data_IF_107778082610
#
_entry.id   IF_107778082610
#
_cell.length_a   1.000
_cell.length_b   1.000
_cell.length_c   1.000
_cell.angle_alpha   90.00
_cell.angle_beta   90.00
_cell.angle_gamma   90.00
#
_symmetry.space_group_name_H-M   'P 1'
#
loop_
_entity.id
_entity.type
_entity.pdbx_description
1 polymer ?
#
# COMPACT_ATOMS: atom_id res chain seq x y z
N UNK A 1 37.76 -17.73 20.89
CA UNK A 1 35.91 -17.63 20.31
C UNK A 1 35.97 -17.14 19.69
N UNK A 2 34.94 -16.72 19.26
CA UNK A 2 34.49 -16.20 17.53
C UNK A 2 33.78 -15.11 18.01
N UNK A 3 33.90 -14.08 18.21
CA UNK A 3 32.81 -12.82 18.38
C UNK A 3 31.96 -12.57 17.54
N UNK A 4 30.95 -12.75 18.22
CA UNK A 4 29.13 -12.31 17.47
C UNK A 4 29.12 -10.85 17.32
N UNK A 5 28.71 -10.27 16.07
CA UNK A 5 27.97 -9.02 15.82
C UNK A 5 26.32 -9.15 15.32
N UNK A 6 25.55 -7.92 15.55
CA UNK A 6 24.39 -7.97 14.60
C UNK A 6 25.16 -7.57 12.90
N UNK A 7 24.50 -8.31 12.03
CA UNK A 7 24.48 -7.86 10.68
C UNK A 7 23.48 -6.44 10.38
N UNK A 8 23.60 -5.79 9.67
CA UNK A 8 23.64 -4.36 10.05
C UNK A 8 22.24 -4.42 8.68
N UNK A 9 22.39 -5.32 7.84
CA UNK A 9 21.93 -5.63 7.21
C UNK A 9 20.01 -6.66 7.23
N UNK A 10 20.31 -7.57 8.48
CA UNK A 10 19.35 -8.38 8.80
C UNK A 10 19.30 -8.35 9.79
N UNK A 11 19.80 -8.17 10.53
CA UNK A 11 19.67 -8.05 12.21
C UNK A 11 19.97 -9.32 12.50
N UNK A 12 20.24 -10.56 11.92
CA UNK A 12 20.89 -11.53 12.50
C UNK A 12 22.10 -11.52 12.92
N UNK A 13 22.34 -12.68 13.74
CA UNK A 13 24.03 -12.60 14.56
C UNK A 13 24.72 -13.45 13.46
N UNK A 14 26.06 -12.63 13.12
CA UNK A 14 26.85 -12.60 12.46
C UNK A 14 28.62 -12.66 13.05
N UNK A 15 29.30 -14.20 12.71
CA UNK A 15 30.79 -14.02 13.25
C UNK A 15 31.24 -12.47 13.01
N UNK A 16 32.29 -11.71 13.35
CA UNK A 16 32.29 -10.56 13.76
C UNK A 16 33.64 -10.59 12.34
N UNK A 17 33.25 -9.30 11.56
CA UNK A 17 34.34 -9.06 10.57
C UNK A 17 33.98 -10.15 9.40
N UNK A 18 32.63 -11.17 9.22
CA UNK A 18 32.59 -12.26 8.28
C UNK A 18 31.57 -11.72 7.37
N UNK A 19 30.77 -11.95 5.80
CA UNK A 19 30.11 -12.21 5.73
C UNK A 19 29.15 -12.46 6.43
N UNK A 20 27.42 -11.87 6.43
CA UNK A 20 26.88 -12.98 7.61
C UNK A 20 26.21 -13.96 6.46
N UNK A 21 25.64 -14.95 7.00
CA UNK A 21 25.68 -16.37 7.04
C UNK A 21 24.49 -15.99 6.52
N UNK A 22 23.65 -15.64 6.81
CA UNK A 22 21.78 -15.29 6.59
C UNK A 22 21.94 -14.72 5.68
N UNK A 23 21.84 -13.24 5.13
CA UNK A 23 21.81 -13.01 4.12
C UNK A 23 22.95 -12.18 3.30
N UNK A 24 24.03 -13.22 3.18
CA UNK A 24 25.26 -12.58 2.41
C UNK A 24 26.10 -11.47 2.09
N UNK A 25 25.26 -10.53 3.32
CA UNK A 25 25.71 -9.00 2.77
C UNK A 25 27.40 -9.10 3.85
N UNK A 26 28.12 -7.78 3.30
CA UNK A 26 29.75 -7.60 3.95
C UNK A 26 29.35 -7.49 4.85
N UNK A 27 30.69 -7.61 5.46
CA UNK A 27 31.10 -6.61 7.05
C UNK A 27 30.99 -5.03 6.41
N UNK A 28 31.43 -5.01 5.93
CA UNK A 28 32.19 -3.41 5.25
C UNK A 28 30.98 -2.50 4.27
N UNK A 29 29.64 -3.24 4.11
CA UNK A 29 28.46 -2.91 3.45
C UNK A 29 28.29 -1.51 3.73
N UNK A 30 28.61 -0.54 2.57
CA UNK A 30 27.95 1.15 3.07
C UNK A 30 26.81 1.67 2.93
N UNK A 31 26.81 2.40 4.17
CA UNK A 31 25.23 2.94 3.88
C UNK A 31 24.95 3.91 3.18
N UNK A 32 23.76 4.24 2.82
CA UNK A 32 23.50 5.12 1.73
C UNK A 32 23.98 6.52 2.17
N UNK A 33 23.87 7.05 0.90
CA UNK A 33 24.49 8.90 1.19
C UNK A 33 22.84 9.74 2.14
N UNK A 34 23.42 10.45 3.11
CA UNK A 34 22.27 11.49 3.88
C UNK A 34 22.03 10.64 4.90
N UNK A 35 21.78 8.85 4.83
CA UNK A 35 21.34 8.20 6.03
C UNK A 35 22.34 8.36 7.25
N UNK A 36 21.41 8.01 8.38
CA UNK A 36 21.94 7.39 9.74
C UNK A 36 23.38 6.71 9.35
N UNK A 37 24.44 6.84 10.45
CA UNK A 37 25.48 6.03 10.33
C UNK A 37 24.83 4.53 10.72
N UNK A 38 25.18 3.58 10.56
CA UNK A 38 25.06 2.04 10.91
C UNK A 38 25.40 2.32 12.32
N UNK A 39 24.81 1.67 13.68
CA UNK A 39 24.81 1.30 14.58
C UNK A 39 24.64 2.83 15.33
N UNK A 40 24.15 3.74 14.94
CA UNK A 40 23.16 4.58 15.59
C UNK A 40 22.29 4.13 16.40
N UNK A 41 22.77 4.95 17.94
CA UNK A 41 21.07 4.33 18.56
C UNK A 41 20.53 5.40 19.09
N UNK A 42 18.99 5.35 18.48
CA UNK A 42 18.17 6.20 18.67
C UNK A 42 17.22 5.75 19.78
N UNK A 43 16.86 6.60 21.20
CA UNK A 43 16.58 6.90 22.26
C UNK A 43 17.15 5.78 23.16
N UNK A 44 18.29 5.54 22.75
CA UNK A 44 19.40 4.32 23.37
C UNK A 44 18.74 3.22 23.37
N UNK A 45 17.68 2.18 22.44
CA UNK A 45 16.79 1.92 22.70
C UNK A 45 17.15 0.94 21.13
N UNK A 46 17.04 1.95 20.09
CA UNK A 46 16.95 1.22 18.58
C UNK A 46 18.24 1.58 17.89
N UNK A 47 18.93 0.51 17.66
CA UNK A 47 20.02 0.36 16.58
C UNK A 47 19.99 0.55 15.13
N UNK A 48 20.34 1.20 14.58
CA UNK A 48 20.09 1.80 13.42
C UNK A 48 20.99 0.08 11.65
N UNK A 49 20.62 -0.01 11.28
CA UNK A 49 20.96 -1.18 10.26
C UNK A 49 20.63 0.09 9.37
N UNK A 50 21.07 -0.95 8.17
CA UNK A 50 20.86 -0.26 6.38
C UNK A 50 19.87 -0.01 6.23
N UNK A 51 19.97 1.37 5.32
CA UNK A 51 18.91 1.89 4.70
C UNK A 51 17.73 1.57 3.75
N UNK A 52 16.71 0.90 3.64
CA UNK A 52 16.20 0.01 2.68
C UNK A 52 15.50 1.11 1.80
N UNK A 53 14.61 2.16 2.11
CA UNK A 53 14.24 2.85 1.21
C UNK A 53 14.26 4.07 1.48
N UNK A 54 14.81 5.50 0.47
CA UNK A 54 14.44 6.78 0.21
C UNK A 54 13.46 7.31 -0.56
N UNK A 55 12.72 8.21 -0.29
CA UNK A 55 11.84 9.11 -0.99
C UNK A 55 11.46 10.50 -0.57
N UNK A 56 10.52 11.19 -1.05
CA UNK A 56 10.76 12.71 -0.94
C UNK A 56 10.11 12.94 0.68
N UNK A 57 9.69 11.83 1.47
CA UNK A 57 8.98 11.57 2.99
C UNK A 57 10.79 11.80 3.60
N UNK A 58 11.39 10.28 3.38
CA UNK A 58 12.72 10.60 4.71
C UNK A 58 13.09 9.12 3.76
N UNK A 59 13.92 8.65 4.81
CA UNK A 59 14.63 7.73 4.69
C UNK A 59 13.97 6.46 5.56
N UNK A 60 13.92 5.42 4.90
CA UNK A 60 13.18 4.16 5.57
C UNK A 60 14.43 3.04 6.68
N UNK A 61 14.73 2.46 7.30
CA UNK A 61 15.97 1.47 8.48
C UNK A 61 15.49 0.44 8.44
N UNK A 62 16.33 -0.89 8.48
CA UNK A 62 16.14 -1.65 9.21
C UNK A 62 16.79 -1.61 10.59
N UNK A 63 16.40 -1.65 11.50
CA UNK A 63 16.39 -1.48 13.26
C UNK A 63 16.63 -2.35 14.09
N UNK A 64 16.97 -2.69 15.29
CA UNK A 64 17.22 -3.69 15.91
C UNK A 64 16.77 -2.88 17.82
N UNK A 65 15.25 -3.50 18.08
CA UNK A 65 14.77 -2.89 19.63
C UNK A 65 15.81 -3.47 20.76
N UNK A 66 16.76 -3.12 21.73
CA UNK A 66 17.86 -3.90 22.27
C UNK A 66 16.96 -4.39 23.10
N UNK A 67 16.19 -3.91 23.42
CA UNK A 67 15.08 -4.39 25.09
C UNK A 67 14.23 -4.96 24.64
N UNK A 68 13.64 -4.85 23.64
CA UNK A 68 12.69 -6.40 22.94
C UNK A 68 13.31 -7.52 22.27
N UNK A 69 14.69 -7.18 21.71
CA UNK A 69 15.36 -8.04 21.54
C UNK A 69 15.06 -8.61 19.78
N UNK A 70 14.12 -7.99 18.89
CA UNK A 70 13.49 -7.47 18.01
C UNK A 70 13.94 -7.26 17.00
N UNK A 71 13.88 -7.79 15.62
CA UNK A 71 14.40 -6.57 14.27
C UNK A 71 12.70 -5.53 14.58
N UNK A 72 12.84 -4.02 13.77
CA UNK A 72 12.15 -3.12 13.28
C UNK A 72 12.17 -2.47 12.28
N UNK A 73 11.28 -1.84 11.66
CA UNK A 73 11.15 -1.00 10.53
C UNK A 73 11.66 0.41 11.20
N UNK A 74 12.37 1.24 11.09
CA UNK A 74 12.37 2.45 11.27
C UNK A 74 12.19 3.69 10.21
N UNK A 75 11.77 4.24 10.62
CA UNK A 75 11.33 5.58 9.35
C UNK A 75 11.83 6.70 10.00
N UNK A 76 12.65 7.43 9.51
CA UNK A 76 12.81 9.18 9.52
C UNK A 76 12.17 9.93 8.68
N UNK A 77 11.86 10.80 9.17
CA UNK A 77 11.61 12.36 8.58
C UNK A 77 12.43 12.96 8.09
N UNK A 78 12.69 12.86 6.63
CA UNK A 78 14.07 13.90 6.63
C UNK A 78 13.83 14.26 4.92
N UNK A 79 12.87 14.84 4.70
CA UNK A 79 12.55 15.37 3.35
C UNK A 79 14.13 16.44 2.49
N UNK A 80 14.45 15.67 1.84
CA UNK A 80 15.99 16.23 1.45
C UNK A 80 16.08 17.65 0.37
N UNK A 81 14.89 17.98 0.27
CA UNK A 81 14.55 19.25 -0.37
C UNK A 81 14.35 20.26 0.27
N UNK A 82 14.01 19.94 1.83
CA UNK A 82 14.11 21.28 2.66
C UNK A 82 14.91 21.24 4.09
N UNK A 83 15.79 19.45 3.85
CA UNK A 83 16.80 19.34 5.00
C UNK A 83 18.02 18.79 4.95
N UNK A 84 19.06 18.86 6.06
CA UNK A 84 20.02 18.10 5.26
C UNK A 84 21.14 17.87 6.24
N UNK A 85 21.62 16.78 6.23
CA UNK A 85 22.41 16.53 7.56
C UNK A 85 23.34 17.08 7.92
N UNK A 86 23.53 17.18 9.34
CA UNK A 86 25.39 17.83 10.00
C UNK A 86 26.14 16.65 9.41
N UNK A 87 27.25 17.50 9.68
CA UNK A 87 28.81 16.77 9.68
C UNK A 87 28.59 15.45 11.06
N UNK A 88 27.98 15.42 11.99
CA UNK A 88 27.83 14.38 12.88
C UNK A 88 27.17 13.58 12.38
N UNK A 89 26.76 13.58 11.09
CA UNK A 89 25.96 12.27 10.53
C UNK A 89 24.50 11.66 11.15
N UNK A 90 24.53 13.24 12.49
CA UNK A 90 22.89 12.35 13.09
C UNK A 90 22.11 13.66 12.82
N UNK A 91 22.21 14.92 13.24
CA UNK A 91 21.43 15.89 13.18
C UNK A 91 21.05 16.29 11.74
N UNK A 92 19.62 16.90 11.82
CA UNK A 92 18.94 17.63 10.70
C UNK A 92 18.69 18.60 11.15
N UNK A 93 19.68 19.48 9.92
CA UNK A 93 19.15 20.99 9.79
C UNK A 93 18.13 21.39 8.73
N UNK A 94 16.98 22.48 9.39
CA UNK A 94 16.39 22.87 8.17
C UNK A 94 16.72 23.37 6.91
N UNK A 95 16.86 23.68 5.77
CA UNK A 95 17.14 24.86 5.12
C UNK A 95 16.60 25.88 5.07
N UNK A 96 17.69 27.09 4.86
CA UNK A 96 16.87 28.66 5.25
C UNK A 96 15.55 28.48 4.14
N UNK A 97 14.61 29.12 5.00
CA UNK A 97 13.00 29.34 4.35
C UNK A 97 12.51 28.66 4.32
N UNK A 98 12.32 27.33 4.52
CA UNK A 98 11.62 25.72 4.64
C UNK A 98 10.93 25.27 5.92
N UNK A 99 11.17 26.25 7.23
CA UNK A 99 11.43 25.78 8.41
C UNK A 99 9.24 25.73 8.98
N UNK A 100 9.08 26.75 8.08
CA UNK A 100 7.27 26.51 8.66
C UNK A 100 7.21 24.97 7.96
N UNK A 101 7.15 24.86 6.49
CA UNK A 101 6.79 23.81 5.78
C UNK A 101 7.31 22.51 6.32
N UNK A 102 8.80 22.64 6.61
CA UNK A 102 9.46 21.21 7.52
C UNK A 102 8.54 21.04 8.73
N UNK A 103 8.13 21.72 9.54
CA UNK A 103 7.12 21.72 10.76
C UNK A 103 6.05 21.32 10.61
N UNK A 104 5.25 21.69 9.82
CA UNK A 104 3.71 21.06 9.17
C UNK A 104 3.88 19.60 8.41
N UNK A 105 4.61 19.56 7.46
CA UNK A 105 5.37 17.80 6.96
C UNK A 105 5.33 16.64 8.60
N UNK A 106 6.02 17.78 9.27
CA UNK A 106 6.52 16.90 10.74
C UNK A 106 5.94 16.36 11.80
N UNK A 107 5.06 17.66 11.36
CA UNK A 107 3.75 17.18 12.13
C UNK A 107 2.25 16.46 11.76
N UNK A 108 2.38 16.38 10.58
CA UNK A 108 1.45 15.27 9.71
C UNK A 108 1.82 14.01 9.80
N UNK A 109 3.51 13.86 9.86
CA UNK A 109 4.03 12.39 9.56
C UNK A 109 4.03 12.20 11.20
N UNK A 110 4.23 12.83 12.55
CA UNK A 110 3.56 12.15 13.59
C UNK A 110 2.20 12.13 13.91
N UNK A 111 1.36 12.68 13.13
CA UNK A 111 0.04 12.71 13.45
C UNK A 111 -0.51 12.00 12.52
N UNK A 112 -0.05 11.26 11.47
CA UNK A 112 -0.78 10.18 10.53
C UNK A 112 -0.14 8.75 11.48
N UNK A 113 0.73 8.91 11.80
CA UNK A 113 1.53 7.73 13.01
C UNK A 113 1.03 7.46 13.82
N UNK A 114 0.47 8.39 14.75
CA UNK A 114 -0.51 8.24 15.79
C UNK A 114 -1.71 7.56 15.48
N UNK A 115 -2.44 7.97 14.55
CA UNK A 115 -3.87 7.00 14.19
C UNK A 115 -3.41 5.79 13.76
N UNK A 116 -2.67 5.54 12.91
CA UNK A 116 -2.45 4.50 12.86
C UNK A 116 -1.79 3.44 14.14
N UNK A 117 -1.16 4.11 14.98
CA UNK A 117 -0.81 3.78 16.43
C UNK A 117 -1.93 3.09 17.20
N UNK A 118 -3.10 3.73 16.91
CA UNK A 118 -4.43 3.78 17.23
C UNK A 118 -5.14 2.13 16.77
N UNK A 119 -4.50 1.68 15.46
CA UNK A 119 -5.34 0.66 15.02
C UNK A 119 -4.53 -0.63 15.10
N UNK A 120 -4.54 -1.16 15.94
CA UNK A 120 -3.69 -2.14 16.09
C UNK A 120 -4.05 -3.70 16.02
N UNK A 121 -5.72 -2.95 16.32
CA UNK A 121 -6.78 -4.49 16.09
C UNK A 121 -6.72 -4.89 14.43
N UNK A 122 -6.22 -3.87 13.28
CA UNK A 122 -6.18 -3.82 12.02
C UNK A 122 -4.73 -4.98 11.65
N UNK A 123 -4.85 -6.29 11.38
CA UNK A 123 -4.11 -7.12 11.25
C UNK A 123 -3.58 -7.18 9.45
N UNK A 124 -4.25 -6.63 8.68
CA UNK A 124 -3.97 -6.67 7.26
C UNK A 124 -3.27 -5.28 6.87
N UNK A 125 -2.58 -4.61 7.57
CA UNK A 125 -1.81 -3.10 7.83
C UNK A 125 -0.68 -3.45 8.95
N UNK A 126 0.57 -2.02 8.36
CA UNK A 126 1.72 -2.22 8.89
C UNK A 126 0.99 -1.74 10.84
N UNK A 127 2.05 -1.93 11.67
CA UNK A 127 1.64 -1.83 13.01
C UNK A 127 2.90 -0.77 13.37
N UNK A 128 2.66 0.22 13.71
CA UNK A 128 3.67 1.46 14.74
C UNK A 128 3.76 1.03 15.99
N UNK A 129 4.98 0.86 16.37
CA UNK A 129 5.22 0.51 17.85
C UNK A 129 5.69 1.96 19.07
N UNK A 130 6.39 2.49 17.93
CA UNK A 130 7.15 3.48 18.80
C UNK A 130 6.90 4.95 17.70
N UNK A 131 6.75 6.09 18.57
CA UNK A 131 6.94 7.42 17.66
C UNK A 131 7.60 8.23 18.48
N UNK A 132 8.52 9.11 18.16
CA UNK A 132 9.70 10.35 18.71
C UNK A 132 10.37 11.05 18.27
N UNK A 133 10.79 12.29 18.99
CA UNK A 133 11.37 13.38 18.05
C UNK A 133 13.07 13.40 18.84
N UNK A 134 13.84 13.13 17.66
CA UNK A 134 15.53 13.19 18.34
C UNK A 134 16.16 14.00 16.74
N UNK A 135 17.59 14.13 17.06
CA UNK A 135 17.91 14.74 15.83
C UNK A 135 17.51 15.73 15.61
N UNK A 136 16.79 16.71 15.64
CA UNK A 136 16.37 17.90 14.94
C UNK A 136 14.39 17.48 13.96
N UNK A 137 14.76 15.99 13.90
CA UNK A 137 13.48 15.29 12.98
C UNK A 137 12.57 14.61 13.95
N UNK A 138 11.85 13.61 13.63
CA UNK A 138 10.80 13.01 14.03
C UNK A 138 11.20 11.36 12.90
N UNK A 139 10.63 10.56 14.00
CA UNK A 139 10.71 8.74 14.13
C UNK A 139 9.63 7.93 13.92
N UNK A 140 9.20 6.85 13.31
CA UNK A 140 8.35 5.93 13.78
C UNK A 140 9.25 4.97 13.62
N UNK A 141 8.59 3.63 14.84
CA UNK A 141 9.16 2.42 14.91
C UNK A 141 7.89 1.51 14.77
N UNK A 142 7.87 0.70 13.24
CA UNK A 142 6.74 -0.30 13.26
C UNK A 142 7.49 -1.75 13.24
N UNK A 143 6.39 -2.51 13.43
CA UNK A 143 7.11 -4.21 13.43
C UNK A 143 7.41 -4.77 11.46
N UNK A 144 8.34 -5.08 12.06
CA UNK A 144 9.46 -6.06 10.92
C UNK A 144 8.85 -7.59 10.86
N UNK A 145 8.43 -7.62 9.17
CA UNK A 145 7.94 -8.62 9.16
C UNK A 145 9.00 -9.68 8.07
N UNK A 146 9.30 -11.03 7.81
CA UNK A 146 9.82 -11.53 6.46
C UNK A 146 9.00 -11.90 5.65
N UNK A 147 8.65 -10.72 4.44
CA UNK A 147 7.80 -11.05 3.68
C UNK A 147 7.76 -10.68 2.04
N UNK A 148 7.48 -10.85 0.96
CA UNK A 148 7.67 -10.53 -0.32
C UNK A 148 6.75 -9.20 -0.64
N UNK A 149 6.86 -9.29 -1.77
CA UNK A 149 5.90 -7.91 -2.45
C UNK A 149 4.99 -8.85 -3.13
N UNK A 150 3.84 -8.33 -3.13
CA UNK A 150 2.58 -8.69 -4.06
C UNK A 150 3.22 -8.99 -5.48
N UNK A 151 4.27 -7.63 -5.95
CA UNK A 151 4.67 -7.73 -7.45
C UNK A 151 5.29 -9.43 -7.40
N UNK A 152 6.25 -9.86 -6.88
CA UNK A 152 7.47 -10.58 -6.84
C UNK A 152 6.59 -12.44 -6.19
N UNK A 153 5.61 -11.97 -5.62
CA UNK A 153 4.42 -12.88 -5.55
C UNK A 153 3.72 -13.52 -7.04
N UNK A 154 3.21 -12.73 -7.60
CA UNK A 154 2.48 -12.92 -8.70
C UNK A 154 3.53 -13.83 -9.65
N UNK A 155 4.56 -13.02 -10.18
CA UNK A 155 5.60 -13.61 -11.21
C UNK A 155 6.17 -15.01 -10.83
N UNK A 156 6.10 -15.14 -9.44
CA UNK A 156 6.45 -16.65 -8.58
C UNK A 156 5.27 -17.43 -9.22
N UNK A 157 3.73 -17.15 -9.10
CA UNK A 157 3.09 -17.86 -9.26
C UNK A 157 2.35 -18.34 -10.72
N UNK A 158 3.42 -17.71 -11.31
CA UNK A 158 3.42 -17.80 -12.86
C UNK A 158 2.42 -16.48 -13.85
N UNK A 159 2.32 -15.45 -13.46
CA UNK A 159 2.39 -14.02 -13.59
C UNK A 159 0.76 -13.69 -13.55
N UNK A 160 0.17 -14.45 -12.80
CA UNK A 160 -1.39 -14.06 -12.72
C UNK A 160 -1.90 -15.01 -11.52
N UNK A 161 -3.35 -15.07 -10.98
CA UNK A 161 -4.05 -15.21 -10.16
C UNK A 161 -5.64 -15.85 -10.54
N UNK A 162 -5.74 -16.34 -10.30
CA UNK A 162 -7.48 -16.68 -10.51
C UNK A 162 -8.21 -15.99 -9.40
N UNK A 163 -9.42 -16.03 -9.40
CA UNK A 163 -10.04 -15.20 -8.05
C UNK A 163 -10.20 -15.90 -7.25
N UNK A 164 -10.56 -17.47 -7.40
CA UNK A 164 -10.27 -17.90 -6.09
C UNK A 164 -8.40 -17.84 -5.32
N UNK A 165 -7.64 -17.69 -5.93
CA UNK A 165 -6.60 -17.29 -5.28
C UNK A 165 -6.72 -16.63 -4.51
N UNK A 166 -6.91 -15.18 -5.15
CA UNK A 166 -6.72 -13.48 -5.13
C UNK A 166 -7.91 -12.84 -4.21
N UNK A 167 -8.81 -13.25 -4.24
CA UNK A 167 -9.96 -13.09 -3.20
C UNK A 167 -9.20 -13.11 -1.65
N UNK A 168 -9.21 -14.19 -1.13
CA UNK A 168 -8.89 -14.52 0.46
C UNK A 168 -7.21 -13.18 0.82
N UNK A 169 -6.46 -12.83 -0.31
CA UNK A 169 -5.74 -12.17 0.00
C UNK A 169 -6.36 -10.99 0.20
N UNK A 170 -7.15 -10.52 -1.06
CA UNK A 170 -7.55 -9.08 -0.87
C UNK A 170 -8.76 -8.47 -0.23
N UNK A 171 -9.41 -8.88 0.27
CA UNK A 171 -10.46 -8.97 1.61
C UNK A 171 -10.54 -8.45 2.90
N UNK A 172 -9.34 -9.50 3.13
CA UNK A 172 -9.04 -8.46 4.31
C UNK A 172 -8.18 -7.22 4.50
N UNK A 173 -7.29 -7.01 3.01
CA UNK A 173 -7.03 -5.40 3.36
C UNK A 173 -7.76 -4.47 2.99
N UNK A 174 -9.34 -4.86 2.34
CA UNK A 174 -10.29 -3.71 1.73
C UNK A 174 -10.94 -3.40 3.16
N UNK A 175 -11.64 -4.80 3.95
CA UNK A 175 -11.74 -4.17 5.04
C UNK A 175 -11.27 -3.76 5.94
N UNK A 176 -9.36 -3.54 6.21
CA UNK A 176 -9.12 -2.51 6.94
C UNK A 176 -9.19 -1.20 6.51
N UNK A 177 -8.56 -1.09 4.64
CA UNK A 177 -8.71 -0.15 4.26
C UNK A 177 -10.66 0.25 4.48
N UNK A 178 -11.40 0.08 4.50
CA UNK A 178 -12.74 0.82 5.12
C UNK A 178 -12.88 0.87 6.23
N UNK A 179 -11.94 0.52 7.50
CA UNK A 179 -12.27 1.35 8.43
C UNK A 179 -11.18 2.10 8.79
N UNK A 180 -9.91 2.43 7.94
CA UNK A 180 -9.19 3.33 8.05
C UNK A 180 -9.49 4.89 7.62
N UNK A 181 -10.71 4.45 6.37
CA UNK A 181 -11.14 5.69 5.44
C UNK A 181 -12.56 6.65 6.84
N UNK A 182 -12.98 5.56 7.52
CA UNK A 182 -14.06 5.69 8.38
C UNK A 182 -13.54 6.71 9.68
N UNK A 183 -12.09 6.86 9.41
CA UNK A 183 -11.17 7.28 10.79
C UNK A 183 -10.60 8.64 10.01
N UNK A 184 -10.92 8.82 8.49
CA UNK A 184 -9.99 9.81 7.70
C UNK A 184 -8.60 9.79 7.60
N UNK A 185 -8.24 8.58 7.82
CA UNK A 185 -6.91 7.95 7.11
C UNK A 185 -6.90 7.09 5.66
N UNK A 186 -5.94 7.76 4.42
CA UNK A 186 -5.87 7.68 3.47
C UNK A 186 -4.52 7.36 3.21
N UNK A 187 -4.04 6.01 2.11
CA UNK A 187 -2.89 5.85 2.12
C UNK A 187 -2.43 5.83 0.44
N UNK A 188 -3.24 6.50 0.03
CA UNK A 188 -2.93 7.02 -1.83
C UNK A 188 -1.42 6.37 -2.38
N UNK A 189 -0.98 5.53 -2.05
CA UNK A 189 0.23 4.90 -2.55
C UNK A 189 0.13 3.27 -2.32
N UNK A 190 -1.39 2.76 -2.73
CA UNK A 190 -1.72 1.33 -3.11
C UNK A 190 -0.97 0.66 -4.34
N UNK A 191 -0.23 0.12 -3.77
CA UNK A 191 0.57 -0.98 -4.82
C UNK A 191 0.92 -1.76 -5.19
N UNK A 192 1.43 -2.72 -5.88
CA UNK A 192 1.91 -4.32 -5.74
C UNK A 192 3.63 -4.43 -4.83
N UNK A 193 4.48 -3.04 -5.17
CA UNK A 193 4.94 -2.95 -3.97
C UNK A 193 5.25 -2.83 -2.58
N UNK A 194 3.40 -1.99 -2.30
CA UNK A 194 3.03 -1.63 -1.08
C UNK A 194 2.34 -2.71 -0.54
N UNK A 195 1.79 -3.71 -1.13
CA UNK A 195 0.98 -4.53 -0.77
C UNK A 195 2.40 -6.10 -0.61
N UNK A 196 2.26 -6.35 0.67
CA UNK A 196 2.89 -7.64 0.56
C UNK A 196 2.66 -8.62 0.84
N UNK A 197 3.36 -10.47 0.83
CA UNK A 197 2.40 -11.52 1.77
C UNK A 197 3.48 -11.89 2.52
N UNK A 198 2.86 -12.26 3.73
CA UNK A 198 3.97 -12.66 4.83
C UNK A 198 4.11 -14.16 4.53
N UNK A 199 5.27 -14.74 5.72
CA UNK A 199 5.18 -15.83 5.23
C UNK A 199 4.06 -17.11 5.78
N UNK A 200 3.04 -16.48 6.50
CA UNK A 200 1.67 -17.36 6.71
C UNK A 200 0.79 -17.75 5.56
N UNK A 201 1.00 -16.89 4.53
CA UNK A 201 0.39 -16.44 3.21
C UNK A 201 -1.00 -14.94 3.70
N UNK A 202 -0.91 -13.93 4.09
CA UNK A 202 -1.64 -13.78 4.84
C UNK A 202 -1.03 -12.36 3.84
N UNK A 203 -2.06 -11.18 3.40
CA UNK A 203 -1.74 -10.22 2.82
C UNK A 203 -1.34 -9.06 3.83
N UNK A 204 -0.55 -7.56 3.33
CA UNK A 204 -0.58 -6.78 4.09
C UNK A 204 -0.34 -5.42 3.53
N UNK A 205 -0.98 -4.37 4.32
CA UNK A 205 -0.55 -2.96 3.29
C UNK A 205 0.59 -2.27 4.10
N UNK A 206 1.44 -1.78 3.65
CA UNK A 206 2.68 -1.00 4.23
C UNK A 206 3.15 -0.06 3.78
N UNK A 207 4.11 0.65 3.76
CA UNK A 207 4.87 2.46 3.17
C UNK A 207 3.13 3.07 3.36
N UNK A 208 3.00 3.69 4.34
CA UNK A 208 2.09 4.74 4.60
C UNK A 208 3.05 5.96 4.58
N UNK A 209 2.66 7.04 4.25
CA UNK A 209 3.38 7.69 4.10
C UNK A 209 2.86 9.07 4.11
N UNK A 210 3.54 10.09 4.06
CA UNK A 210 2.89 11.59 3.86
C UNK A 210 1.75 11.45 2.58
N UNK A 211 0.92 12.10 2.36
CA UNK A 211 -0.12 12.76 1.56
C UNK A 211 0.59 13.36 0.22
N UNK A 212 1.37 14.44 1.19
CA UNK A 212 2.32 15.48 0.31
C UNK A 212 3.25 14.47 -0.92
N UNK A 213 3.72 13.22 -0.50
CA UNK A 213 4.82 12.24 -1.48
C UNK A 213 3.55 11.44 -2.39
N UNK A 214 2.21 11.46 -2.58
CA UNK A 214 1.44 10.69 -3.02
C UNK A 214 0.67 12.20 -3.99
N UNK A 215 1.19 13.04 -4.25
CA UNK A 215 0.87 14.05 -5.65
C UNK A 215 1.67 14.74 -5.53
N UNK A 216 1.57 15.42 -7.14
CA UNK A 216 2.63 15.83 -7.78
C UNK A 216 2.94 17.22 -7.92
N UNK A 217 1.86 17.94 -6.94
CA UNK A 217 1.34 19.43 -7.28
C UNK A 217 2.27 20.39 -5.55
N UNK A 218 3.33 19.26 -4.56
CA UNK A 218 3.33 19.31 -3.78
C UNK A 218 4.70 19.70 -3.30
N UNK A 219 5.38 20.50 -2.03
CA UNK A 219 7.29 20.62 -2.32
C UNK A 219 7.90 19.18 -2.02
N UNK A 220 7.46 17.88 -1.72
CA UNK A 220 8.13 16.78 -2.11
C UNK A 220 7.79 16.29 -3.08
N UNK A 221 9.20 15.15 -3.26
CA UNK A 221 9.20 14.78 -4.47
C UNK A 221 8.28 13.32 -4.54
N UNK A 222 7.33 13.38 -5.82
CA UNK A 222 6.33 12.53 -5.86
C UNK A 222 6.73 11.09 -5.28
N UNK A 223 6.05 9.93 -4.95
CA UNK A 223 6.35 8.66 -5.58
C UNK A 223 4.79 7.99 -5.24
N UNK A 224 5.10 7.50 -6.77
CA UNK A 224 3.94 7.37 -7.83
C UNK A 224 3.73 6.59 -8.48
N UNK A 225 3.64 5.36 -9.18
CA UNK A 225 3.59 3.95 -9.36
C UNK A 225 2.25 4.16 -10.64
N UNK A 226 3.20 4.18 -12.03
CA UNK A 226 2.20 4.39 -12.75
C UNK A 226 1.66 3.40 -13.24
N UNK A 227 -0.03 3.28 -13.73
CA UNK A 227 -1.23 2.43 -13.65
C UNK A 227 -1.70 1.94 -12.36
N UNK A 228 -1.10 2.79 -10.90
CA UNK A 228 -1.49 2.34 -9.66
C UNK A 228 -2.35 4.23 -9.32
N UNK A 229 -1.62 5.03 -9.66
CA UNK A 229 -1.94 6.18 -9.02
C UNK A 229 -2.75 6.43 -10.27
N UNK A 230 -4.29 7.21 -9.18
CA UNK A 230 -5.30 7.68 -10.16
C UNK A 230 -5.03 8.93 -10.69
N UNK A 231 -6.12 9.55 -11.41
CA UNK A 231 -5.63 11.04 -12.08
C UNK A 231 -5.19 11.91 -11.16
N UNK A 232 -6.24 12.34 -10.14
CA UNK A 232 -6.35 13.47 -8.71
C UNK A 232 -5.09 13.28 -8.37
N UNK A 233 -4.16 12.60 -8.41
CA UNK A 233 -2.47 12.69 -8.02
C UNK A 233 -1.76 13.27 -8.74
N UNK A 234 -2.01 13.53 -10.44
CA UNK A 234 -1.08 14.02 -11.50
C UNK A 234 -1.34 15.36 -11.50
N UNK A 235 -3.17 15.99 -11.13
CA UNK A 235 -3.61 17.32 -11.47
C UNK A 235 -4.83 17.48 -10.65
N UNK A 236 -4.46 18.94 -10.02
CA UNK A 236 -5.10 19.87 -9.47
C UNK A 236 -5.98 20.01 -9.16
N UNK A 237 -6.90 19.33 -10.26
CA UNK A 237 -8.61 19.83 -10.90
C UNK A 237 -9.28 18.83 -9.79
N UNK A 238 -8.43 18.15 -8.58
CA UNK A 238 -9.15 17.19 -7.69
C UNK A 238 -8.59 16.82 -6.40
N UNK A 239 -9.04 16.76 -5.39
CA UNK A 239 -8.62 16.53 -4.40
C UNK A 239 -8.52 15.17 -3.90
N UNK A 240 -7.46 14.09 -3.89
CA UNK A 240 -7.57 12.66 -3.62
C UNK A 240 -8.08 12.58 -2.15
N UNK A 241 -9.00 11.09 -2.38
CA UNK A 241 -9.70 10.74 -1.53
C UNK A 241 -9.78 9.32 -1.03
N UNK A 242 -11.27 9.03 -0.53
CA UNK A 242 -11.08 7.28 -0.08
C UNK A 242 -11.30 6.81 -1.63
N UNK A 243 -11.54 7.30 -2.74
CA UNK A 243 -11.92 7.17 -4.20
C UNK A 243 -10.60 6.47 -4.71
N UNK A 244 -9.46 7.69 -4.66
CA UNK A 244 -8.41 7.55 -4.80
C UNK A 244 -7.61 5.88 -4.54
N UNK A 245 -7.80 5.99 -3.01
CA UNK A 245 -7.83 4.06 -2.80
C UNK A 245 -8.21 3.23 -3.16
N UNK A 246 -9.33 3.79 -3.67
CA UNK A 246 -10.39 2.13 -4.60
C UNK A 246 -9.63 2.07 -6.02
N UNK A 247 -8.92 3.02 -6.31
CA UNK A 247 -8.88 2.80 -8.04
C UNK A 247 -7.06 2.45 -7.69
N UNK A 248 -6.24 2.85 -6.56
CA UNK A 248 -5.01 1.94 -6.55
C UNK A 248 -5.34 0.43 -5.87
N UNK A 249 -5.97 0.29 -5.28
CA UNK A 249 -6.63 -0.97 -4.74
C UNK A 249 -6.96 -1.84 -5.77
N UNK A 250 -7.69 -1.62 -6.75
CA UNK A 250 -8.62 -2.11 -7.97
C UNK A 250 -7.28 -2.37 -8.69
N UNK A 251 -6.60 -1.25 -9.12
CA UNK A 251 -5.13 -1.57 -9.92
C UNK A 251 -4.33 -2.91 -9.49
N UNK A 252 -3.86 -2.96 -8.33
CA UNK A 252 -3.41 -4.42 -7.51
C UNK A 252 -4.26 -5.36 -8.03
N UNK A 253 -5.91 -5.30 -7.83
CA UNK A 253 -6.72 -6.44 -7.84
C UNK A 253 -6.28 -6.98 -9.08
N UNK A 254 -6.76 -5.89 -10.38
CA UNK A 254 -6.24 -6.77 -11.78
C UNK A 254 -5.02 -6.74 -12.06
N UNK A 255 -4.03 -6.24 -11.49
CA UNK A 255 -2.53 -6.76 -11.71
C UNK A 255 -2.37 -8.11 -11.09
N UNK A 256 -2.89 -8.84 -10.35
CA UNK A 256 -2.68 -9.89 -9.73
C UNK A 256 -4.01 -10.69 -10.69
N UNK A 257 -5.11 -10.47 -11.04
CA UNK A 257 -5.79 -11.25 -12.08
C UNK A 257 -4.91 -11.58 -13.57
N UNK A 258 -4.58 -10.25 -13.75
CA UNK A 258 -3.93 -10.08 -15.30
C UNK A 258 -2.51 -10.35 -15.58
N UNK A 259 -1.71 -9.93 -14.39
CA UNK A 259 -0.01 -10.25 -14.72
C UNK A 259 0.28 -8.60 -14.98
N UNK A 260 -0.36 -7.64 -15.61
CA UNK A 260 0.13 -6.35 -16.00
C UNK A 260 -0.75 -5.39 -15.22
N UNK A 261 -0.49 -4.15 -14.67
CA UNK A 261 -0.88 -3.25 -14.46
C UNK A 261 -1.65 -2.48 -15.23
N UNK A 262 -2.94 -1.47 -14.85
CA UNK A 262 -3.69 -0.79 -16.02
C UNK A 262 -2.90 -0.12 -16.59
N UNK A 263 -2.98 0.38 -17.72
CA UNK A 263 -2.17 1.89 -18.34
C UNK A 263 -2.85 2.83 -17.43
N UNK A 264 -1.49 4.10 -17.27
CA UNK A 264 -1.71 4.92 -16.52
C UNK A 264 -2.68 5.88 -16.47
N UNK A 265 -3.24 6.76 -15.46
CA UNK A 265 -4.53 7.23 -15.21
C UNK A 265 -4.81 8.59 -16.45
N UNK A 266 -3.11 9.28 -16.62
CA UNK A 266 -3.13 10.62 -17.87
C UNK A 266 -3.65 9.65 -18.95
N UNK A 267 -2.74 8.44 -19.58
CA UNK A 267 -3.34 7.96 -20.88
C UNK A 267 -4.62 7.78 -20.98
N UNK A 268 -5.07 7.29 -19.84
CA UNK A 268 -6.29 6.53 -19.75
C UNK A 268 -7.75 7.94 -19.78
N UNK A 269 -7.22 8.89 -19.65
CA UNK A 269 -7.84 10.60 -19.77
C UNK A 269 -8.33 10.18 -21.19
N UNK A 270 -7.37 9.90 -22.02
CA UNK A 270 -7.81 9.93 -23.60
C UNK A 270 -8.61 9.44 -24.20
N UNK A 271 -8.34 7.97 -23.54
CA UNK A 271 -9.03 6.98 -23.90
C UNK A 271 -9.27 6.00 -22.51
N UNK A 272 -10.34 6.27 -22.06
CA UNK A 272 -10.47 5.07 -20.73
C UNK A 272 -11.11 3.83 -20.77
N UNK A 273 -10.98 3.23 -22.15
CA UNK A 273 -11.02 2.06 -21.88
C UNK A 273 -10.44 0.89 -21.29
N UNK A 274 -10.49 -0.24 -20.24
CA UNK A 274 -10.14 -0.99 -19.50
C UNK A 274 -9.77 -2.09 -20.37
N UNK A 275 -8.36 -2.24 -20.47
CA UNK A 275 -7.93 -3.58 -21.73
C UNK A 275 -7.31 -4.80 -20.90
N UNK A 276 -9.04 -5.53 -20.77
CA UNK A 276 -8.66 -6.99 -19.93
C UNK A 276 -8.48 -7.88 -21.07
N UNK A 277 -7.07 -8.59 -20.88
CA UNK A 277 -6.88 -9.96 -21.65
C UNK A 277 -8.34 -10.63 -22.22
N UNK A 278 -8.17 -11.04 -22.64
CA UNK A 278 -9.59 -12.43 -23.16
C UNK A 278 -9.25 -13.89 -22.68
N UNK A 279 -8.61 -14.27 -22.50
CA UNK A 279 -8.37 -15.31 -21.63
C UNK A 279 -8.94 -14.78 -19.98
N UNK A 280 -8.58 -13.96 -19.62
CA UNK A 280 -8.96 -13.21 -18.43
C UNK A 280 -10.80 -12.97 -17.83
N UNK A 281 -10.68 -12.58 -19.35
CA UNK A 281 -12.42 -12.45 -19.22
C UNK A 281 -13.41 -13.69 -19.33
N UNK A 282 -12.70 -14.54 -19.53
CA UNK A 282 -13.53 -15.80 -19.69
C UNK A 282 -13.01 -16.55 -18.36
N UNK A 283 -12.40 -16.23 -17.59
CA UNK A 283 -11.93 -16.73 -16.67
C UNK A 283 -12.70 -16.33 -15.55
N UNK A 284 -13.02 -14.77 -15.17
CA UNK A 284 -13.38 -14.36 -14.11
C UNK A 284 -14.95 -14.41 -14.18
N UNK A 285 -15.57 -14.31 -12.73
CA UNK A 285 -16.73 -14.52 -12.45
C UNK A 285 -17.32 -12.69 -13.24
N UNK A 286 -18.77 -12.67 -13.84
CA UNK A 286 -19.46 -11.63 -14.71
C UNK A 286 -18.91 -10.32 -13.69
N UNK A 287 -19.48 -10.17 -12.06
CA UNK A 287 -19.29 -9.45 -11.24
C UNK A 287 -18.13 -8.92 -11.02
N UNK A 288 -17.37 -9.79 -10.91
CA UNK A 288 -15.91 -9.28 -11.02
C UNK A 288 -15.34 -8.28 -11.99
N UNK A 289 -15.64 -8.56 -13.13
CA UNK A 289 -15.48 -8.05 -14.28
C UNK A 289 -15.71 -5.84 -14.06
N UNK A 290 -17.30 -6.49 -13.54
CA UNK A 290 -17.86 -4.89 -13.15
C UNK A 290 -17.58 -4.26 -12.19
N UNK A 291 -17.27 -4.83 -10.60
CA UNK A 291 -16.50 -4.18 -10.24
C UNK A 291 -15.69 -3.63 -10.29
N UNK A 292 -14.26 -4.36 -11.09
CA UNK A 292 -13.04 -3.49 -11.43
C UNK A 292 -13.31 -2.42 -12.64
N UNK A 293 -14.27 -2.74 -13.28
CA UNK A 293 -14.52 -1.67 -14.22
C UNK A 293 -14.86 -0.34 -13.78
N UNK A 294 -15.85 -0.38 -12.64
CA UNK A 294 -16.50 0.80 -11.98
C UNK A 294 -15.51 1.61 -11.19
N UNK A 295 -14.68 0.43 -10.27
CA UNK A 295 -13.33 1.08 -9.41
C UNK A 295 -12.60 1.47 -10.28
N UNK A 296 -12.03 0.82 -11.50
CA UNK A 296 -10.62 1.60 -12.38
C UNK A 296 -11.28 2.44 -13.17
N UNK A 297 -12.05 2.84 -12.76
CA UNK A 297 -13.03 4.77 -13.68
C UNK A 297 -12.09 5.43 -13.79
N UNK A 298 -11.82 6.28 -14.92
CA UNK A 298 -10.53 7.56 -14.86
C UNK A 298 -10.75 8.24 -13.74
N UNK A 299 -11.81 9.33 -14.03
CA UNK A 299 -12.33 10.17 -13.39
C UNK A 299 -13.66 9.77 -12.21
N UNK A 300 -13.15 10.38 -10.91
CA UNK A 300 -13.44 10.28 -9.38
C UNK A 300 -14.80 10.29 -9.41
N UNK A 301 -15.54 11.12 -10.26
CA UNK A 301 -17.06 10.93 -9.62
C UNK A 301 -17.83 9.71 -10.67
N UNK A 302 -17.48 9.31 -11.30
CA UNK A 302 -17.50 7.69 -12.06
C UNK A 302 -17.23 6.26 -11.54
N UNK A 303 -16.38 6.56 -10.45
CA UNK A 303 -15.83 5.29 -9.84
C UNK A 303 -16.52 4.95 -8.77
N UNK A 304 -16.10 3.58 -8.52
CA UNK A 304 -16.44 3.23 -7.10
C UNK A 304 -16.32 4.85 -5.96
N UNK A 305 -16.81 4.93 -4.89
CA UNK A 305 -16.69 6.34 -4.30
C UNK A 305 -16.06 5.30 -3.25
N UNK A 306 -16.21 4.16 -2.48
CA UNK A 306 -15.30 3.99 -1.34
C UNK A 306 -15.75 2.12 -1.05
N UNK A 307 -14.65 1.87 -0.38
CA UNK A 307 -14.50 0.40 -0.07
C UNK A 307 -15.86 -0.76 0.41
N UNK A 308 -17.20 -0.13 1.37
CA UNK A 308 -17.94 -0.79 0.78
C UNK A 308 -19.34 -0.99 0.02
N UNK A 309 -18.95 -0.27 -0.80
CA UNK A 309 -19.45 -0.45 -2.13
C UNK A 309 -18.55 -1.32 -3.35
N UNK A 310 -17.24 -0.89 -3.04
CA UNK A 310 -16.31 -1.97 -3.75
C UNK A 310 -16.59 -3.41 -3.45
N UNK A 311 -16.85 -4.15 -1.64
CA UNK A 311 -16.89 -5.22 -1.40
C UNK A 311 -18.58 -5.86 -1.62
N UNK A 312 -19.35 -4.84 -1.95
CA UNK A 312 -20.70 -5.22 -2.39
C UNK A 312 -20.28 -5.77 -3.76
N UNK A 313 -20.05 -4.84 -4.67
CA UNK A 313 -19.41 -5.12 -6.53
C UNK A 313 -18.63 -6.51 -6.24
N UNK A 314 -17.84 -6.79 -5.66
CA UNK A 314 -17.08 -8.06 -5.58
C UNK A 314 -17.51 -9.43 -4.80
N UNK A 315 -18.55 -8.87 -4.24
CA UNK A 315 -19.56 -10.25 -3.47
C UNK A 315 -20.72 -10.08 -4.03
N UNK A 316 -21.03 -9.74 -5.09
CA UNK A 316 -22.32 -10.00 -5.89
C UNK A 316 -22.60 -11.39 -6.23
N UNK A 317 -23.02 -12.08 -5.83
CA UNK A 317 -23.54 -13.44 -6.31
C UNK A 317 -24.13 -13.13 -7.61
N UNK A 318 -24.48 -14.02 -8.90
CA UNK A 318 -25.28 -13.38 -9.91
C UNK A 318 -26.57 -13.24 -9.65
N UNK A 319 -26.88 -12.32 -9.49
CA UNK A 319 -28.60 -12.08 -9.54
C UNK A 319 -29.40 -12.86 -10.68
N UNK A 320 -29.75 -14.09 -10.27
CA UNK A 320 -30.55 -14.98 -11.07
C UNK A 320 -31.76 -14.27 -11.27
N UNK A 321 -32.21 -13.24 -12.48
CA UNK A 321 -33.42 -12.74 -12.60
C UNK A 321 -34.36 -13.86 -13.18
N UNK A 322 -35.13 -13.82 -12.11
CA UNK A 322 -35.68 -14.96 -12.09
C UNK A 322 -36.65 -14.45 -13.33
N UNK A 323 -37.13 -15.06 -14.70
CA UNK A 323 -37.84 -14.85 -15.20
C UNK A 323 -39.38 -14.78 -14.38
N UNK A 324 -39.52 -13.74 -14.72
CA UNK A 324 -41.43 -13.55 -14.25
C UNK A 324 -41.79 -14.38 -15.04
N UNK A 325 -42.27 -15.67 -15.38
CA UNK A 325 -43.20 -16.56 -16.13
C UNK A 325 -44.62 -15.47 -16.49
N UNK A 326 -44.96 -14.78 -16.99
CA UNK A 326 -45.95 -14.22 -17.76
C UNK A 326 -47.11 -15.17 -17.19
N UNK A 327 -48.16 -14.77 -16.71
CA UNK A 327 -49.45 -15.57 -16.26
C UNK A 327 -49.94 -15.97 -17.60
N UNK A 328 -50.00 -16.94 -18.14
CA UNK A 328 -50.84 -17.87 -18.89
C UNK A 328 -51.62 -17.22 -18.98
N UNK A 329 -52.23 -16.73 -20.46
CA UNK A 329 -53.80 -16.24 -20.70
C UNK A 329 -54.42 -16.97 -20.45
N UNK A 330 -55.94 -16.99 -19.79
CA UNK A 330 -57.20 -17.45 -19.04
C UNK A 330 -57.68 -18.86 -20.17
N UNK A 331 -57.53 -19.62 -20.24
CA UNK A 331 -58.17 -20.91 -20.80
C UNK A 331 -59.53 -20.31 -21.52
N UNK A 332 -60.15 -20.40 -22.53
CA UNK A 332 -61.27 -20.19 -23.07
C UNK A 332 -62.25 -21.00 -22.64
N UNK A 333 -63.38 -20.01 -21.99
CA UNK A 333 -64.87 -20.46 -21.29
C UNK A 333 -65.31 -21.67 -22.54
N UNK A 334 -65.83 -22.97 -22.30
CA UNK A 334 -66.26 -23.62 -23.01
C UNK A 334 -67.34 -23.58 -23.68
N UNK A 335 -67.96 -23.45 -24.61
CA UNK A 335 -69.17 -22.62 -25.25
C UNK A 335 -69.66 -24.34 -25.42
N UNK A 336 -71.22 -23.62 -24.42
CA UNK A 336 -72.18 -24.89 -24.65
C UNK A 336 -72.95 -24.58 -25.67
N UNK A 337 -73.01 -25.94 -26.67
CA UNK A 337 -74.06 -25.62 -27.62
C UNK A 337 -75.09 -26.79 -27.29
N UNK A 338 -76.27 -25.52 -27.30
CA UNK A 338 -77.86 -26.22 -26.71
C UNK A 338 -77.99 -26.07 -28.79
N UNK A 339 -78.65 -27.13 -28.80
CA UNK A 339 -79.24 -27.98 -29.60
C UNK A 339 -80.58 -27.11 -30.12
N UNK A 340 -80.90 -26.74 -30.47
CA UNK A 340 -82.74 -26.81 -31.66
C UNK A 340 -82.35 -27.41 -32.96
#
# INVERSE_FOLDING_TARGET
>A
MTDFELCMNCMSERPTGEPCPHCGCSAEEPQRPNALPLKTMLQNRYMIGLARKSNGEGISYIGYDSVLNIKTLIREFFPQTMSERLPDGQTVRVVDGSEVTFQEYKASFLSDARELAHMRQLSAIEQIYDIFEENGTAYTVAEWEECITLRYFVERRGGSLDWNAARPLFMPVLSALSTLHTRGVNHLGISPDTLVILQDGRMKLTDFELDAVRRMDTDLPPDLVAGCAALEQYVMDYVPDESTDVYGFAACLFFALTGALPQDALRRKADSRLMIPTSTLKSLPPYVITGLANALQVMPSKRTPHFERLRAELSAAPTVTAKIEEPLPPEPAPVSYTHL
#
